data_IF_549050824939
#
_entry.id   IF_549050824939
#
_cell.length_a   1.000
_cell.length_b   1.000
_cell.length_c   1.000
_cell.angle_alpha   90.00
_cell.angle_beta   90.00
_cell.angle_gamma   90.00
#
_symmetry.space_group_name_H-M   'P 1'
#
loop_
_entity.id
_entity.type
_entity.pdbx_description
1 polymer ?
#
# COMPACT_ATOMS: atom_id res chain seq x y z
N UNK A 1 -27.46 28.03 32.51
CA UNK A 1 -25.91 27.55 32.48
C UNK A 1 -25.88 26.63 32.42
N UNK A 2 -25.70 25.33 33.61
CA UNK A 2 -25.62 23.90 33.84
C UNK A 2 -26.31 22.62 32.57
N UNK A 3 -27.50 23.26 31.67
CA UNK A 3 -27.81 22.69 31.03
C UNK A 3 -27.07 22.48 29.32
N UNK A 4 -26.07 23.64 29.08
CA UNK A 4 -25.21 24.00 28.28
C UNK A 4 -24.03 22.68 28.38
N UNK A 5 -23.76 23.07 29.96
CA UNK A 5 -22.38 22.46 29.95
C UNK A 5 -22.22 20.94 30.03
N UNK A 6 -23.64 20.41 29.91
CA UNK A 6 -23.90 19.03 30.04
C UNK A 6 -23.73 18.58 28.56
N UNK A 7 -24.27 19.20 27.77
CA UNK A 7 -24.47 19.12 26.37
C UNK A 7 -22.95 19.05 25.64
N UNK A 8 -22.25 19.90 26.04
CA UNK A 8 -20.78 19.97 25.47
C UNK A 8 -19.97 18.64 25.88
N UNK A 9 -20.23 18.15 27.20
CA UNK A 9 -19.78 16.61 27.91
C UNK A 9 -19.80 15.70 26.85
N UNK A 10 -21.37 15.82 26.14
CA UNK A 10 -21.60 14.60 25.18
C UNK A 10 -21.44 14.78 23.92
N UNK A 11 -21.18 15.76 23.64
CA UNK A 11 -20.23 16.31 22.26
C UNK A 11 -19.07 15.41 22.17
N UNK A 12 -18.08 15.38 22.90
CA UNK A 12 -16.72 15.32 23.04
C UNK A 12 -16.97 13.85 22.95
N UNK A 13 -17.96 12.97 23.75
CA UNK A 13 -17.98 11.59 23.54
C UNK A 13 -18.40 11.12 22.58
N UNK A 14 -19.68 11.56 22.13
CA UNK A 14 -19.92 11.34 20.47
C UNK A 14 -18.91 11.71 19.67
N UNK A 15 -18.13 12.48 19.41
CA UNK A 15 -16.80 12.45 18.86
C UNK A 15 -15.93 11.49 18.62
N UNK A 16 -15.67 10.88 20.31
CA UNK A 16 -14.71 10.04 20.39
C UNK A 16 -15.54 8.75 19.72
N UNK A 17 -16.73 8.64 19.82
CA UNK A 17 -17.22 7.40 19.39
C UNK A 17 -17.39 7.37 17.78
N UNK A 18 -17.64 8.56 17.21
CA UNK A 18 -17.69 8.62 15.89
C UNK A 18 -16.48 8.16 15.69
N UNK A 19 -15.08 8.44 15.94
CA UNK A 19 -13.51 7.94 15.45
C UNK A 19 -13.55 6.65 15.77
N UNK A 20 -13.95 5.90 16.80
CA UNK A 20 -14.00 4.44 16.85
C UNK A 20 -14.38 4.13 15.61
N UNK A 21 -15.84 4.58 15.21
CA UNK A 21 -16.49 4.08 13.99
C UNK A 21 -15.64 4.35 12.84
N UNK A 22 -15.38 5.48 12.48
CA UNK A 22 -14.04 5.96 11.29
C UNK A 22 -13.21 4.87 11.48
N UNK A 23 -12.29 4.49 12.15
CA UNK A 23 -11.44 3.56 12.28
C UNK A 23 -11.54 2.22 11.15
N UNK A 24 -12.49 1.97 12.29
CA UNK A 24 -13.21 0.53 11.22
C UNK A 24 -14.03 0.70 9.71
N UNK A 25 -14.64 1.90 9.58
CA UNK A 25 -15.49 2.54 8.52
C UNK A 25 -13.62 2.38 7.72
N UNK A 26 -12.44 3.04 7.87
CA UNK A 26 -11.19 3.39 6.98
C UNK A 26 -10.86 1.84 6.93
N UNK A 27 -10.63 1.16 7.64
CA UNK A 27 -10.36 -0.36 7.01
C UNK A 27 -11.21 -1.06 5.96
N UNK A 28 -12.88 -0.91 6.28
CA UNK A 28 -13.32 -1.10 4.93
C UNK A 28 -13.12 -0.51 4.03
N UNK A 29 -12.60 0.81 3.47
CA UNK A 29 -12.59 1.43 2.61
C UNK A 29 -11.55 0.83 1.80
N UNK A 30 -10.15 0.49 2.76
CA UNK A 30 -8.77 -0.12 1.77
C UNK A 30 -9.31 -1.36 1.54
N UNK A 31 -10.34 -1.81 2.31
CA UNK A 31 -10.63 -3.36 1.83
C UNK A 31 -11.67 -3.31 0.18
N UNK A 32 -12.17 -1.91 -0.34
CA UNK A 32 -12.81 -1.80 -1.36
C UNK A 32 -11.69 -1.07 -1.89
N UNK A 33 -10.71 -0.69 -2.39
CA UNK A 33 -9.22 -0.51 -2.83
C UNK A 33 -8.57 -1.64 -3.30
N UNK A 34 -8.75 -2.83 -2.55
CA UNK A 34 -8.27 -4.00 -2.76
C UNK A 34 -9.18 -5.19 -3.75
N UNK A 35 -10.36 -4.95 -3.80
CA UNK A 35 -11.51 -5.84 -4.03
C UNK A 35 -11.58 -5.17 -5.54
N UNK A 36 -12.13 -3.99 -5.73
CA UNK A 36 -12.16 -3.28 -7.24
C UNK A 36 -11.18 -3.33 -7.74
N UNK A 37 -9.60 -3.18 -7.13
CA UNK A 37 -8.35 -3.55 -8.30
C UNK A 37 -8.64 -4.88 -8.68
N UNK A 38 -9.23 -6.38 -7.27
CA UNK A 38 -9.10 -7.91 -7.73
C UNK A 38 -9.85 -7.97 -8.78
N UNK A 39 -10.66 -7.61 -8.62
CA UNK A 39 -11.83 -7.19 -10.06
C UNK A 39 -11.35 -7.12 -11.42
N UNK A 40 -10.69 -5.95 -11.42
CA UNK A 40 -10.12 -5.44 -12.51
C UNK A 40 -9.14 -6.30 -13.24
N UNK A 41 -8.39 -6.72 -11.94
CA UNK A 41 -7.29 -8.13 -12.49
C UNK A 41 -7.45 -8.86 -13.46
N UNK A 42 -8.60 -9.76 -12.40
CA UNK A 42 -8.92 -10.51 -12.75
C UNK A 42 -10.20 -10.59 -14.44
N UNK A 43 -10.23 -9.72 -14.93
CA UNK A 43 -10.85 -9.04 -15.22
C UNK A 43 -10.12 -9.30 -16.88
N UNK A 44 -9.13 -8.51 -17.00
CA UNK A 44 -8.05 -8.11 -17.23
C UNK A 44 -7.23 -9.04 -17.89
N UNK A 45 -6.99 -10.03 -16.86
CA UNK A 45 -6.07 -11.46 -17.02
C UNK A 45 -6.81 -12.30 -18.11
N UNK A 46 -8.42 -12.86 -17.39
CA UNK A 46 -8.87 -13.13 -19.05
C UNK A 46 -8.80 -12.44 -20.53
N UNK A 47 -9.12 -11.52 -20.37
CA UNK A 47 -8.75 -10.79 -22.08
C UNK A 47 -7.70 -10.62 -22.44
N UNK A 48 -6.46 -10.99 -21.21
CA UNK A 48 -4.99 -10.82 -21.96
C UNK A 48 -4.54 -12.34 -22.34
N UNK A 49 -5.52 -13.07 -21.79
CA UNK A 49 -5.37 -14.95 -22.49
C UNK A 49 -6.19 -14.92 -23.64
N UNK A 50 -7.00 -14.59 -23.79
CA UNK A 50 -7.91 -14.88 -24.61
C UNK A 50 -7.50 -13.92 -26.51
N UNK A 51 -7.27 -12.44 -26.14
CA UNK A 51 -6.93 -11.44 -27.29
C UNK A 51 -5.82 -11.55 -27.90
N UNK A 52 -6.00 -11.89 -29.05
CA UNK A 52 -5.01 -12.32 -30.00
C UNK A 52 -4.64 -11.07 -31.08
N UNK A 53 -3.32 -10.67 -30.61
CA UNK A 53 -2.96 -9.59 -31.12
C UNK A 53 -1.33 -9.12 -31.11
N UNK A 54 -0.80 -8.68 -32.03
CA UNK A 54 0.64 -8.81 -32.57
C UNK A 54 1.31 -9.98 -32.63
N UNK A 55 2.45 -9.99 -32.55
CA UNK A 55 3.47 -11.15 -32.86
C UNK A 55 4.73 -10.83 -31.92
N UNK A 56 4.90 -12.11 -31.56
CA UNK A 56 6.67 -12.39 -30.87
C UNK A 56 7.85 -11.82 -31.92
N UNK A 57 9.09 -11.96 -31.70
CA UNK A 57 10.45 -12.36 -32.75
C UNK A 57 10.42 -13.67 -32.94
N UNK A 58 9.70 -14.35 -32.13
CA UNK A 58 9.95 -15.68 -33.03
C UNK A 58 8.66 -16.68 -33.20
N UNK A 59 7.66 -15.78 -33.55
CA UNK A 59 6.14 -16.25 -34.43
C UNK A 59 6.19 -15.80 -35.47
N UNK A 60 5.74 -17.07 -36.94
CA UNK A 60 5.71 -16.89 -37.48
C UNK A 60 4.87 -16.05 -38.28
N UNK A 61 5.00 -15.72 -39.91
CA UNK A 61 4.46 -14.48 -40.59
C UNK A 61 3.12 -15.01 -40.44
N UNK A 62 2.22 -13.79 -40.12
CA UNK A 62 0.70 -13.91 -40.53
C UNK A 62 0.37 -14.66 -39.21
N UNK A 63 0.82 -15.06 -38.25
CA UNK A 63 0.64 -15.66 -37.10
C UNK A 63 0.53 -14.80 -35.73
N UNK A 64 -0.74 -14.30 -34.63
CA UNK A 64 -0.83 -13.31 -34.02
C UNK A 64 -0.58 -14.28 -32.47
N UNK A 65 -0.36 -13.62 -31.17
CA UNK A 65 -0.22 -14.50 -30.24
C UNK A 65 -1.01 -13.67 -29.53
N UNK A 66 -1.59 -14.08 -28.21
CA UNK A 66 -1.94 -13.60 -26.77
C UNK A 66 -1.40 -12.88 -26.68
N UNK A 67 -2.14 -11.66 -26.18
CA UNK A 67 -1.71 -10.56 -25.69
C UNK A 67 -0.49 -10.50 -24.40
N UNK A 68 -1.19 -11.21 -23.57
CA UNK A 68 -0.38 -12.06 -22.32
C UNK A 68 1.16 -12.76 -22.66
N UNK A 69 1.58 -12.49 -23.95
CA UNK A 69 2.76 -13.04 -23.93
C UNK A 69 3.70 -11.81 -24.42
N UNK A 70 2.86 -10.47 -24.85
CA UNK A 70 3.97 -9.35 -24.85
C UNK A 70 4.21 -8.93 -23.44
N UNK A 71 5.72 -8.61 -23.52
CA UNK A 71 6.72 -8.55 -21.81
C UNK A 71 5.85 -7.04 -21.50
N UNK A 72 5.30 -6.04 -21.98
CA UNK A 72 4.98 -4.72 -21.20
C UNK A 72 3.06 -4.89 -20.64
N UNK A 73 2.53 -6.16 -21.03
CA UNK A 73 1.01 -7.00 -20.47
C UNK A 73 1.37 -7.70 -19.53
N UNK A 74 2.60 -8.65 -19.91
CA UNK A 74 3.16 -9.38 -18.49
C UNK A 74 2.97 -8.42 -17.23
N UNK A 75 4.28 -7.41 -17.48
CA UNK A 75 4.56 -6.60 -16.87
C UNK A 75 3.14 -5.84 -16.00
N UNK A 76 2.60 -5.22 -16.51
CA UNK A 76 1.45 -4.75 -16.11
C UNK A 76 0.25 -5.47 -15.33
N UNK A 77 0.16 -7.39 -15.81
CA UNK A 77 -0.45 -8.31 -15.02
C UNK A 77 0.30 -8.15 -14.18
N UNK A 78 1.49 -8.48 -14.02
CA UNK A 78 2.47 -8.65 -12.79
C UNK A 78 2.14 -7.49 -11.55
N UNK A 79 2.44 -6.35 -12.10
CA UNK A 79 2.46 -4.97 -11.28
C UNK A 79 0.67 -5.60 -10.25
N UNK A 80 -0.19 -5.55 -11.09
CA UNK A 80 -1.59 -5.25 -10.74
C UNK A 80 -1.45 -6.70 -9.81
N UNK A 81 -0.76 -8.25 -10.03
CA UNK A 81 -0.97 -9.18 -9.27
C UNK A 81 -0.42 -8.68 -7.92
N UNK A 82 0.79 -8.64 -7.99
CA UNK A 82 2.02 -8.04 -6.86
C UNK A 82 1.52 -6.64 -6.10
N UNK A 83 1.13 -6.03 -6.16
CA UNK A 83 -0.19 -5.16 -5.59
C UNK A 83 -0.65 -5.54 -4.53
N UNK A 84 -2.09 -6.51 -5.62
CA UNK A 84 -3.10 -7.11 -4.93
C UNK A 84 -2.70 -7.73 -4.16
N UNK A 85 -1.76 -8.43 -4.08
CA UNK A 85 -1.26 -9.49 -2.99
C UNK A 85 -0.94 -8.90 -1.47
N UNK A 86 0.05 -7.89 -2.11
CA UNK A 86 0.04 -6.82 -1.01
C UNK A 86 -0.29 -6.15 -0.18
N UNK A 87 -1.35 -5.50 -0.64
CA UNK A 87 -2.80 -5.03 -0.25
C UNK A 87 -3.61 -5.88 0.40
N UNK A 88 -4.29 -7.35 -0.08
CA UNK A 88 -4.64 -8.36 0.98
C UNK A 88 -4.05 -8.88 2.34
N UNK A 89 -2.64 -9.10 2.05
CA UNK A 89 -1.76 -8.90 3.64
C UNK A 89 -2.09 -7.81 4.44
N UNK A 90 -2.06 -6.44 4.24
CA UNK A 90 -1.71 -5.47 4.80
C UNK A 90 -3.13 -5.32 5.61
N UNK A 91 -4.34 -5.68 4.38
CA UNK A 91 -5.60 -5.05 4.99
C UNK A 91 -5.82 -6.43 6.22
N UNK A 92 -5.25 -8.00 5.78
CA UNK A 92 -5.42 -9.10 6.79
C UNK A 92 -4.34 -8.46 8.30
N UNK A 93 -3.41 -7.89 8.23
CA UNK A 93 -2.22 -7.33 8.93
C UNK A 93 -3.31 -6.95 10.19
N UNK A 94 -3.90 -5.84 9.46
CA UNK A 94 -4.42 -4.49 10.12
C UNK A 94 -5.66 -5.34 10.94
N UNK A 95 -6.41 -6.13 10.41
CA UNK A 95 -7.50 -6.51 10.92
C UNK A 95 -7.46 -7.43 12.09
N UNK A 96 -6.37 -8.45 11.84
CA UNK A 96 -5.54 -9.27 12.92
C UNK A 96 -5.68 -7.89 13.79
N UNK A 97 -4.42 -7.27 13.69
CA UNK A 97 -4.21 -6.35 14.88
C UNK A 97 -5.54 -5.78 15.67
N UNK A 98 -6.83 -5.03 15.12
CA UNK A 98 -7.61 -5.11 15.93
C UNK A 98 -8.08 -6.16 16.97
N UNK A 99 -7.93 -7.64 16.03
CA UNK A 99 -8.35 -8.54 16.83
C UNK A 99 -7.46 -8.30 18.35
N UNK A 100 -6.61 -8.36 17.83
CA UNK A 100 -5.61 -8.85 18.82
C UNK A 100 -5.66 -7.85 20.09
N UNK A 101 -6.00 -6.26 19.44
CA UNK A 101 -6.19 -5.28 20.37
C UNK A 101 -7.68 -5.30 21.81
N UNK A 102 -8.23 -6.11 20.99
CA UNK A 102 -9.19 -6.07 21.31
C UNK A 102 -9.77 -7.37 22.28
N UNK A 103 -8.94 -8.94 21.75
CA UNK A 103 -8.97 -9.55 22.43
C UNK A 103 -7.98 -10.43 23.29
N UNK A 104 -7.04 -9.89 22.62
CA UNK A 104 -5.77 -10.99 23.53
C UNK A 104 -5.93 -11.01 25.13
N UNK A 105 -5.70 -12.09 25.76
CA UNK A 105 -5.03 -12.02 27.14
C UNK A 105 -4.08 -11.35 27.84
N UNK A 106 -3.19 -11.05 27.10
CA UNK A 106 -2.12 -10.07 28.19
C UNK A 106 -2.10 -8.91 27.34
N UNK A 107 -2.18 -7.75 28.36
CA UNK A 107 -2.58 -5.92 28.18
C UNK A 107 -1.36 -5.61 27.44
N UNK A 108 0.18 -6.14 27.23
CA UNK A 108 1.02 -5.74 27.02
C UNK A 108 0.76 -5.95 25.09
N UNK A 109 0.57 -6.95 24.74
CA UNK A 109 -0.15 -7.51 23.79
C UNK A 109 -1.23 -6.48 23.10
N UNK A 110 -2.26 -6.58 23.79
CA UNK A 110 -3.29 -5.53 23.25
C UNK A 110 -3.06 -4.55 22.93
N UNK A 111 -2.00 -3.61 23.93
CA UNK A 111 -1.59 -2.49 24.25
C UNK A 111 -0.90 -2.33 22.42
N UNK A 112 0.10 -2.71 22.03
CA UNK A 112 1.10 -3.21 20.53
C UNK A 112 -0.11 -3.54 19.57
N UNK A 113 -1.33 -4.44 20.07
CA UNK A 113 -2.00 -4.36 18.43
C UNK A 113 -2.91 -3.19 18.59
N UNK A 114 -3.20 -2.04 19.11
CA UNK A 114 -3.85 -0.86 19.49
C UNK A 114 -2.68 -0.46 18.89
N UNK A 115 -1.64 -0.06 18.92
CA UNK A 115 -0.46 0.65 18.36
C UNK A 115 -0.03 0.29 16.66
N UNK A 116 -0.33 -0.49 16.87
CA UNK A 116 0.00 -1.49 15.30
C UNK A 116 -1.42 -1.00 14.89
N UNK A 117 -2.45 -1.09 15.20
CA UNK A 117 -3.90 -0.60 14.08
C UNK A 117 -3.15 1.15 13.96
N UNK A 118 -3.47 1.66 14.65
CA UNK A 118 -3.16 3.09 14.75
C UNK A 118 -2.37 3.45 13.56
N UNK A 119 -1.42 2.46 13.42
CA UNK A 119 -0.43 3.13 12.75
C UNK A 119 -0.30 2.16 11.16
N UNK A 120 -1.30 1.19 11.10
CA UNK A 120 -1.47 0.62 9.70
C UNK A 120 -2.68 1.21 9.39
N UNK A 121 -3.55 2.00 9.67
CA UNK A 121 -5.06 2.28 9.35
C UNK A 121 -5.11 3.72 8.86
N UNK A 122 -4.12 4.72 8.48
CA UNK A 122 -3.72 4.93 7.53
C UNK A 122 -3.28 4.65 5.98
N UNK A 123 -2.57 3.31 6.37
CA UNK A 123 -1.45 2.95 4.68
C UNK A 123 -3.14 1.95 4.45
N UNK A 124 -3.48 1.67 5.10
CA UNK A 124 -4.86 0.80 4.66
C UNK A 124 -6.07 1.34 3.63
N UNK A 125 -5.95 2.44 4.43
CA UNK A 125 -7.07 3.51 3.53
C UNK A 125 -6.39 4.03 2.13
N UNK A 126 -5.73 4.70 2.60
CA UNK A 126 -4.76 5.63 1.56
C UNK A 126 -4.16 4.79 0.57
N UNK A 127 -2.95 4.29 1.03
CA UNK A 127 -2.30 3.26 0.50
C UNK A 127 -2.83 2.31 -1.10
N UNK A 128 -3.99 1.36 -0.14
CA UNK A 128 -4.73 0.91 -1.18
C UNK A 128 -5.67 1.21 -2.14
N UNK A 129 -6.17 2.43 -1.81
CA UNK A 129 -7.40 3.09 -2.16
C UNK A 129 -6.85 3.84 -4.00
N UNK A 130 -5.57 4.08 -3.49
CA UNK A 130 -4.45 5.04 -4.77
C UNK A 130 -4.06 3.93 -5.18
N UNK A 131 -3.59 2.97 -4.96
CA UNK A 131 -3.20 1.74 -5.40
C UNK A 131 -4.46 0.84 -6.78
N UNK A 132 -5.57 1.17 -5.83
CA UNK A 132 -6.98 0.48 -6.51
C UNK A 132 -6.94 1.57 -7.74
N UNK A 133 -6.71 3.11 -7.50
CA UNK A 133 -7.35 3.68 -8.84
C UNK A 133 -6.20 3.42 -9.64
N UNK A 134 -4.94 3.22 -9.59
CA UNK A 134 -3.38 3.12 -10.41
C UNK A 134 -3.90 1.52 -11.13
N UNK A 135 -4.02 0.73 -10.11
CA UNK A 135 -4.60 -0.90 -10.74
C UNK A 135 -5.80 -1.15 -11.86
N UNK A 136 -6.54 -0.57 -11.55
CA UNK A 136 -7.98 -0.24 -11.88
C UNK A 136 -7.69 0.49 -13.90
N UNK A 137 -7.09 1.53 -14.03
CA UNK A 137 -6.45 2.35 -15.05
C UNK A 137 -5.53 1.43 -15.53
N UNK A 138 -4.81 0.73 -14.95
CA UNK A 138 -4.14 -0.34 -15.45
C UNK A 138 -5.03 -1.52 -16.62
N UNK A 139 -5.57 -1.88 -15.63
CA UNK A 139 -7.08 -2.92 -16.02
C UNK A 139 -7.44 -2.30 -17.70
N UNK A 140 -7.97 -1.29 -17.77
CA UNK A 140 -8.16 -0.35 -19.10
C UNK A 140 -7.28 -0.43 -19.76
N UNK A 141 -5.98 -0.20 -19.79
CA UNK A 141 -4.91 -0.15 -20.67
C UNK A 141 -4.15 -1.66 -20.92
N UNK A 142 -4.89 -2.25 -20.47
CA UNK A 142 -4.48 -3.97 -21.01
C UNK A 142 -5.63 -4.27 -21.89
N UNK A 143 -7.02 -3.62 -22.11
CA UNK A 143 -7.80 -3.87 -22.93
C UNK A 143 -7.92 -3.35 -23.69
N UNK A 144 -6.87 -1.95 -23.83
CA UNK A 144 -6.69 -0.84 -25.23
C UNK A 144 -7.90 -0.18 -25.19
N UNK A 145 -8.35 0.02 -26.46
CA UNK A 145 -9.27 0.59 -27.02
C UNK A 145 -10.76 -0.04 -26.34
N UNK A 146 -10.92 -1.13 -26.27
CA UNK A 146 -12.11 -2.16 -25.46
C UNK A 146 -12.32 -1.53 -24.22
N UNK A 147 -11.14 -1.39 -23.28
CA UNK A 147 -11.30 -0.93 -22.27
C UNK A 147 -12.43 0.40 -21.65
N UNK A 148 -11.73 1.20 -22.57
CA UNK A 148 -12.41 2.53 -22.89
C UNK A 148 -13.48 2.59 -22.82
N UNK A 149 -14.08 1.60 -23.90
CA UNK A 149 -15.93 1.70 -24.17
C UNK A 149 -16.57 0.76 -23.15
N UNK A 150 -17.84 1.05 -22.89
CA UNK A 150 -19.04 1.04 -21.69
C UNK A 150 -19.01 -0.46 -21.65
N UNK A 151 -18.83 -1.34 -23.19
CA UNK A 151 -20.03 -2.55 -22.86
C UNK A 151 -18.93 -3.70 -22.24
N UNK A 152 -17.51 -3.67 -22.34
CA UNK A 152 -16.71 -3.91 -21.74
C UNK A 152 -17.06 -4.10 -20.60
N UNK A 153 -16.92 -3.05 -19.50
CA UNK A 153 -17.54 -3.14 -18.53
C UNK A 153 -15.96 -2.83 -17.40
N UNK A 154 -14.96 -2.12 -17.96
CA UNK A 154 -13.45 -2.08 -17.38
C UNK A 154 -13.23 -1.17 -17.20
N UNK A 155 -13.97 -0.09 -17.97
CA UNK A 155 -14.00 1.46 -17.38
C UNK A 155 -14.45 1.41 -15.85
N UNK A 156 -15.74 1.01 -15.84
CA UNK A 156 -16.87 1.14 -14.16
C UNK A 156 -15.90 0.66 -13.36
N UNK A 157 -14.77 -0.21 -13.03
CA UNK A 157 -14.16 -0.61 -12.09
C UNK A 157 -13.47 0.81 -11.86
N UNK A 158 -12.95 1.81 -12.66
CA UNK A 158 -12.17 3.41 -12.38
C UNK A 158 -13.26 4.11 -11.77
N UNK A 159 -14.02 3.71 -12.24
CA UNK A 159 -14.81 4.79 -11.75
C UNK A 159 -15.55 4.63 -10.29
N UNK A 160 -16.11 3.57 -10.06
CA UNK A 160 -16.36 2.92 -8.93
C UNK A 160 -15.48 3.42 -7.79
N UNK A 161 -14.18 3.04 -7.73
CA UNK A 161 -13.01 3.13 -7.24
C UNK A 161 -12.79 4.33 -6.59
N UNK A 162 -12.95 5.29 -7.45
CA UNK A 162 -12.26 6.93 -7.77
C UNK A 162 -12.78 7.88 -6.20
N UNK A 163 -13.82 7.29 -5.43
CA UNK A 163 -14.58 7.66 -4.59
C UNK A 163 -13.70 7.20 -3.47
N UNK A 164 -13.18 6.58 -3.28
CA UNK A 164 -12.43 5.81 -2.14
C UNK A 164 -11.21 6.48 -1.34
N UNK A 165 -10.81 6.93 -2.42
CA UNK A 165 -10.02 8.42 -2.43
C UNK A 165 -9.90 9.42 -1.71
N UNK A 166 -11.59 9.75 -1.61
CA UNK A 166 -12.06 10.90 -1.26
C UNK A 166 -12.49 11.01 -0.54
N UNK A 167 -13.77 10.02 -0.07
CA UNK A 167 -14.61 10.04 1.60
C UNK A 167 -13.64 8.87 2.72
N UNK A 168 -13.90 9.39 3.98
CA UNK A 168 -13.89 9.01 5.51
C UNK A 168 -12.92 9.82 5.78
N UNK A 169 -12.17 10.88 5.10
CA UNK A 169 -10.93 11.69 4.73
C UNK A 169 -10.34 11.11 4.05
N UNK A 170 -10.00 12.60 2.96
CA UNK A 170 -9.32 12.34 1.74
C UNK A 170 -7.89 11.58 2.32
N UNK A 171 -7.16 10.91 1.15
CA UNK A 171 -5.99 10.17 1.40
C UNK A 171 -4.41 11.35 1.91
N UNK A 172 -4.56 12.78 1.05
CA UNK A 172 -3.85 13.46 2.23
C UNK A 172 -4.36 13.72 3.35
N UNK A 173 -5.29 13.63 4.10
CA UNK A 173 -5.65 13.76 5.68
C UNK A 173 -5.32 12.30 6.50
N UNK A 174 -5.34 11.32 5.59
CA UNK A 174 -4.46 9.93 5.98
C UNK A 174 -3.11 10.02 6.64
N UNK A 175 -2.33 10.73 5.18
CA UNK A 175 -1.15 11.16 5.19
C UNK A 175 -0.66 11.96 6.31
N UNK A 176 -1.47 13.06 6.56
CA UNK A 176 -0.89 14.08 7.82
C UNK A 176 -1.64 13.48 8.71
N UNK A 177 -2.50 12.52 9.28
CA UNK A 177 -2.86 11.26 10.46
C UNK A 177 -1.69 10.65 10.41
N UNK A 178 -0.65 10.31 9.56
CA UNK A 178 0.18 9.25 9.67
C UNK A 178 1.45 10.03 10.46
N UNK A 179 1.74 10.86 9.53
CA UNK A 179 2.77 11.77 10.06
C UNK A 179 2.68 13.21 11.48
N UNK A 180 1.56 13.56 11.67
CA UNK A 180 1.37 14.13 13.05
C UNK A 180 1.12 12.94 14.23
N UNK A 181 0.16 12.34 13.95
CA UNK A 181 -0.08 11.27 15.29
C UNK A 181 0.38 10.07 15.02
N UNK A 182 0.63 9.31 14.35
CA UNK A 182 1.07 8.23 14.40
C UNK A 182 2.62 8.13 14.81
N UNK A 183 3.48 8.72 13.92
CA UNK A 183 4.53 8.86 13.78
C UNK A 183 5.40 9.24 15.37
N UNK A 184 4.37 10.15 15.93
CA UNK A 184 4.82 10.38 17.54
C UNK A 184 4.63 9.44 18.25
N UNK A 185 3.96 8.42 17.95
CA UNK A 185 3.34 7.79 19.05
C UNK A 185 5.00 7.15 19.74
N UNK A 186 5.08 7.05 21.38
CA UNK A 186 6.28 6.83 22.16
C UNK A 186 7.69 7.45 21.18
N UNK A 187 7.06 8.38 21.02
CA UNK A 187 8.02 9.54 20.90
C UNK A 187 9.23 9.06 18.93
N UNK A 188 7.95 8.14 18.46
CA UNK A 188 8.77 7.48 16.73
C UNK A 188 8.91 5.72 17.64
N UNK A 189 8.89 5.56 18.50
CA UNK A 189 9.44 3.94 18.68
C UNK A 189 8.56 2.88 17.93
N UNK A 190 7.25 3.25 17.96
CA UNK A 190 6.48 2.20 17.20
C UNK A 190 6.68 1.68 15.82
N UNK A 191 7.33 3.24 15.20
CA UNK A 191 7.62 2.85 13.99
C UNK A 191 8.87 2.03 13.69
N UNK A 192 9.81 2.86 14.38
CA UNK A 192 11.44 2.31 14.88
C UNK A 192 11.19 0.63 14.54
N UNK A 193 10.55 0.41 16.17
CA UNK A 193 10.28 -1.27 16.25
C UNK A 193 9.65 -1.85 14.93
N UNK A 194 8.83 -1.53 14.29
CA UNK A 194 8.15 -2.07 13.22
C UNK A 194 9.18 -2.15 12.01
N UNK A 195 10.07 -0.78 11.83
CA UNK A 195 11.16 -1.12 11.13
C UNK A 195 12.25 -2.19 10.91
N UNK A 196 12.37 -2.36 12.45
CA UNK A 196 13.52 -3.19 12.95
C UNK A 196 12.56 -4.72 12.93
N UNK A 197 11.42 -5.25 13.00
CA UNK A 197 10.86 -6.49 12.72
C UNK A 197 10.87 -6.83 10.71
N UNK A 198 10.90 -5.51 10.34
CA UNK A 198 11.17 -5.65 8.72
C UNK A 198 12.61 -6.26 8.47
N UNK A 199 13.40 -5.66 8.93
CA UNK A 199 14.98 -5.98 8.94
C UNK A 199 15.29 -7.02 9.23
N UNK A 200 14.57 -7.42 10.22
CA UNK A 200 15.12 -9.13 10.90
C UNK A 200 14.39 -10.11 9.74
N UNK A 201 13.39 -9.95 9.20
CA UNK A 201 12.98 -10.45 8.56
C UNK A 201 13.68 -10.37 6.91
N UNK A 202 14.39 -9.31 6.69
CA UNK A 202 15.45 -9.32 5.29
C UNK A 202 16.71 -10.55 6.07
N UNK A 203 16.87 -10.45 7.30
CA UNK A 203 18.05 -11.32 7.43
C UNK A 203 17.37 -12.98 7.13
N UNK A 204 16.72 -13.07 7.77
CA UNK A 204 15.65 -14.55 7.69
C UNK A 204 15.72 -15.19 6.12
N UNK A 205 15.23 -14.00 5.24
CA UNK A 205 15.77 -14.11 3.80
C UNK A 205 16.79 -14.28 3.41
N UNK A 206 17.89 -13.48 3.46
CA UNK A 206 19.81 -13.79 3.40
C UNK A 206 19.70 -15.71 3.62
N UNK A 207 19.28 -16.11 5.16
CA UNK A 207 19.54 -17.49 5.44
C UNK A 207 18.51 -18.26 4.92
N UNK A 208 17.59 -18.05 4.22
CA UNK A 208 16.43 -18.95 3.37
C UNK A 208 17.46 -18.68 2.19
N UNK A 209 18.27 -18.16 1.52
CA UNK A 209 18.95 -17.83 0.04
C UNK A 209 18.10 -16.94 -1.03
N UNK A 210 16.88 -16.13 -0.25
CA UNK A 210 16.17 -15.22 -1.24
C UNK A 210 16.84 -14.13 -1.33
N UNK A 211 18.13 -14.07 -1.69
CA UNK A 211 18.49 -12.72 -1.51
C UNK A 211 18.40 -11.77 -2.50
N UNK A 212 17.34 -12.36 -4.09
CA UNK A 212 16.96 -10.95 -4.56
C UNK A 212 15.78 -10.78 -3.91
N UNK A 213 14.96 -10.92 -2.88
CA UNK A 213 13.93 -10.14 -2.26
C UNK A 213 14.73 -8.89 -0.80
N UNK A 214 15.97 -9.92 -0.64
CA UNK A 214 16.39 -9.56 1.13
C UNK A 214 17.01 -8.03 0.77
N UNK A 215 18.13 -8.03 -0.23
CA UNK A 215 18.56 -6.45 -0.55
C UNK A 215 17.39 -5.33 -0.88
N UNK A 216 16.57 -5.53 -1.87
CA UNK A 216 15.71 -4.46 -1.98
C UNK A 216 15.07 -4.19 -0.58
N UNK A 217 14.76 -4.93 0.02
CA UNK A 217 13.95 -4.91 1.40
C UNK A 217 14.56 -4.19 2.26
N UNK A 218 15.95 -4.89 2.60
CA UNK A 218 17.06 -3.40 2.96
C UNK A 218 16.91 -2.12 2.89
N UNK A 219 17.01 -2.00 1.57
CA UNK A 219 17.53 -0.46 1.06
C UNK A 219 16.25 0.05 1.23
N UNK A 220 14.77 -0.52 1.10
CA UNK A 220 13.44 0.25 1.66
C UNK A 220 13.60 0.70 3.16
N UNK A 221 13.93 -0.40 4.11
CA UNK A 221 13.96 0.05 5.11
C UNK A 221 15.21 1.16 5.46
N UNK A 222 16.22 0.97 4.62
CA UNK A 222 17.01 2.15 5.13
C UNK A 222 16.29 3.68 4.98
N UNK A 223 16.01 3.48 3.93
CA UNK A 223 15.44 5.25 3.20
C UNK A 223 14.17 5.28 4.12
N UNK A 224 13.30 4.08 4.68
CA UNK A 224 12.13 4.49 5.38
C UNK A 224 13.10 5.29 6.95
N UNK A 225 13.63 4.60 7.26
CA UNK A 225 13.99 5.33 8.92
C UNK A 225 14.94 6.26 8.62
N UNK A 226 15.88 6.68 7.48
CA UNK A 226 16.12 8.19 7.00
C UNK A 226 14.60 9.15 6.95
N UNK A 227 13.63 8.65 5.95
CA UNK A 227 12.79 9.36 6.02
C UNK A 227 11.86 9.84 7.28
N UNK A 228 11.66 8.64 8.23
CA UNK A 228 11.17 8.94 9.99
C UNK A 228 11.96 9.79 10.32
N UNK A 229 13.29 9.72 10.30
CA UNK A 229 14.16 10.53 11.73
C UNK A 229 14.02 12.17 11.01
N UNK A 230 14.11 12.17 9.56
CA UNK A 230 13.56 13.81 9.24
C UNK A 230 12.44 14.08 9.62
N UNK A 231 11.14 13.60 9.40
CA UNK A 231 9.87 13.78 10.25
C UNK A 231 10.08 14.25 11.49
N UNK A 232 10.23 13.12 11.73
CA UNK A 232 10.20 13.02 13.81
C UNK A 232 11.35 14.79 13.72
N UNK A 233 12.40 15.03 13.31
CA UNK A 233 13.24 16.20 13.65
C UNK A 233 11.97 17.51 12.98
N UNK A 234 11.26 17.55 12.07
CA UNK A 234 10.53 18.65 11.77
C UNK A 234 9.45 18.32 12.34
N UNK A 235 9.13 17.50 13.15
CA UNK A 235 7.79 17.87 13.95
C UNK A 235 6.77 17.86 13.31
N UNK A 236 6.82 16.52 12.18
CA UNK A 236 5.83 16.25 11.65
C UNK A 236 4.54 17.14 11.32
N UNK A 237 3.40 16.98 11.44
CA UNK A 237 1.84 17.86 10.96
C UNK A 237 1.90 19.20 11.66
N UNK A 238 3.22 19.70 12.59
CA UNK A 238 3.06 20.60 12.95
C UNK A 238 4.43 21.99 12.14
N UNK A 239 4.57 21.40 11.05
CA UNK A 239 5.26 22.47 10.14
C UNK A 239 4.91 22.84 8.76
N UNK A 240 4.99 23.20 7.54
CA UNK A 240 4.71 22.73 6.69
C UNK A 240 5.83 21.78 5.69
N UNK A 241 7.09 21.64 6.05
CA UNK A 241 8.21 21.09 6.09
C UNK A 241 7.57 19.35 6.57
N UNK A 242 6.76 19.05 7.52
CA UNK A 242 6.55 17.78 7.75
C UNK A 242 5.22 17.75 6.87
N UNK A 243 4.21 18.81 6.93
CA UNK A 243 3.38 18.26 5.66
C UNK A 243 3.75 18.39 4.54
N UNK A 244 4.45 19.03 3.64
CA UNK A 244 5.04 18.37 2.39
C UNK A 244 5.70 17.04 2.32
N UNK A 245 6.14 16.46 3.20
CA UNK A 245 6.54 15.26 3.20
C UNK A 245 5.35 13.96 3.26
N UNK A 246 4.43 14.48 3.83
CA UNK A 246 3.66 13.59 4.67
C UNK A 246 2.74 12.23 3.16
N UNK A 247 2.42 12.65 2.20
CA UNK A 247 2.03 12.03 1.38
C UNK A 247 3.36 11.03 0.59
N UNK A 248 4.02 11.52 0.12
CA UNK A 248 5.51 10.54 -0.07
C UNK A 248 5.72 9.39 1.24
N UNK A 249 6.02 10.11 1.81
CA UNK A 249 6.16 8.93 3.31
C UNK A 249 4.97 7.84 3.49
N UNK A 250 3.84 8.33 3.46
CA UNK A 250 3.07 7.08 3.01
C UNK A 250 2.89 6.24 1.94
N UNK A 251 3.41 6.75 1.11
CA UNK A 251 3.84 5.99 -0.22
C UNK A 251 4.81 5.14 0.24
N UNK A 252 5.73 5.66 0.35
CA UNK A 252 6.89 5.01 0.89
C UNK A 252 6.75 3.52 1.73
N UNK A 253 6.24 4.09 2.79
CA UNK A 253 5.77 3.20 4.08
C UNK A 253 4.59 2.00 3.70
N UNK A 254 3.91 2.53 3.18
CA UNK A 254 2.66 1.16 2.24
C UNK A 254 3.43 0.66 1.83
N UNK A 255 4.37 1.09 0.44
CA UNK A 255 5.18 -0.15 -0.72
C UNK A 255 6.07 -0.70 0.26
N UNK A 256 7.05 -0.22 1.48
CA UNK A 256 8.00 -0.90 2.27
C UNK A 256 7.11 -2.19 3.18
N UNK A 257 6.20 -1.86 3.71
CA UNK A 257 4.63 -2.74 4.42
C UNK A 257 4.83 -3.82 3.58
N UNK A 258 4.21 -3.06 2.24
CA UNK A 258 3.63 -4.31 1.70
C UNK A 258 4.70 -5.46 1.25
N UNK A 259 5.93 -4.69 0.70
CA UNK A 259 7.20 -5.77 0.04
C UNK A 259 7.41 -6.83 1.35
N UNK A 260 7.53 -6.35 2.90
CA UNK A 260 7.86 -7.21 3.79
C UNK A 260 6.85 -7.79 3.98
N UNK A 261 5.74 -7.71 3.66
CA UNK A 261 4.55 -9.06 4.00
C UNK A 261 4.50 -9.67 2.83
N UNK A 262 4.84 -9.72 1.46
CA UNK A 262 5.00 -10.44 0.65
C UNK A 262 6.57 -11.28 0.55
N UNK A 263 7.35 -10.70 1.54
CA UNK A 263 8.76 -11.41 1.48
C UNK A 263 8.35 -12.35 2.70
N UNK A 264 7.11 -12.03 3.96
CA UNK A 264 7.27 -13.42 5.06
C UNK A 264 6.44 -14.52 4.48
N UNK A 265 5.84 -14.24 2.60
CA UNK A 265 4.92 -15.17 2.48
C UNK A 265 5.93 -15.92 1.50
N UNK A 266 6.85 -15.45 1.31
CA UNK A 266 7.88 -15.94 0.35
C UNK A 266 8.80 -16.78 1.20
N UNK A 267 9.10 -16.22 2.33
CA UNK A 267 9.69 -17.48 3.65
C UNK A 267 9.04 -18.62 3.93
N UNK A 268 7.74 -18.61 4.13
CA UNK A 268 6.48 -19.42 4.43
C UNK A 268 6.72 -20.83 3.50
N UNK A 269 6.58 -20.13 1.97
CA UNK A 269 6.25 -20.64 0.78
C UNK A 269 7.88 -21.71 0.63
N UNK A 270 8.79 -21.06 0.59
CA UNK A 270 10.09 -21.64 0.97
C UNK A 270 10.32 -22.45 1.57
N UNK A 271 10.08 -22.61 2.57
CA UNK A 271 10.19 -23.58 3.87
C UNK A 271 8.93 -24.68 3.44
N UNK A 272 8.41 -24.43 3.03
CA UNK A 272 7.02 -25.70 2.87
C UNK A 272 7.59 -26.28 1.68
N UNK A 273 7.87 -25.48 0.58
CA UNK A 273 9.04 -26.14 -0.50
C UNK A 273 9.91 -27.37 0.37
N UNK A 274 11.12 -26.83 0.91
CA UNK A 274 11.93 -27.58 1.56
C UNK A 274 11.54 -28.44 2.32
N UNK A 275 10.12 -28.60 2.84
CA UNK A 275 9.61 -29.53 4.07
C UNK A 275 9.35 -30.49 2.68
N UNK A 276 9.37 -30.67 1.73
CA UNK A 276 8.74 -31.63 0.44
C UNK A 276 7.27 -31.12 -0.11
N UNK A 277 6.32 -29.99 0.29
CA UNK A 277 5.56 -29.91 -0.24
C UNK A 277 5.73 -28.08 -1.71
N UNK A 278 6.07 -29.33 -2.71
CA UNK A 278 6.53 -28.13 -3.69
C UNK A 278 5.29 -28.26 -4.99
N UNK A 279 4.90 -27.07 -4.75
CA UNK A 279 3.18 -26.68 -5.65
C UNK A 279 3.62 -25.46 -6.29
N UNK A 280 2.89 -25.48 -6.83
CA UNK A 280 2.90 -23.83 -8.21
C UNK A 280 2.41 -22.99 -7.28
N UNK A 281 1.56 -22.78 -6.90
CA UNK A 281 1.44 -22.12 -5.89
C UNK A 281 1.95 -21.20 -5.07
N UNK A 282 2.63 -22.06 -3.84
CA UNK A 282 4.25 -21.82 -3.22
C UNK A 282 5.02 -21.13 -4.06
N UNK A 283 5.41 -22.04 -5.36
CA UNK A 283 6.53 -21.14 -6.68
C UNK A 283 5.75 -19.91 -6.53
N UNK A 284 4.51 -19.58 -6.95
CA UNK A 284 4.23 -18.49 -7.53
C UNK A 284 4.39 -17.11 -6.20
N UNK A 285 4.33 -17.64 -5.18
CA UNK A 285 4.70 -16.76 -3.79
C UNK A 285 5.86 -16.46 -3.70
N UNK A 286 6.80 -16.80 -4.52
CA UNK A 286 8.32 -16.71 -4.15
C UNK A 286 8.21 -15.96 -5.64
N UNK A 287 7.85 -15.65 -6.75
CA UNK A 287 8.19 -15.55 -7.97
C UNK A 287 7.51 -13.59 -7.44
N UNK A 288 6.04 -13.97 -7.32
CA UNK A 288 5.45 -12.36 -7.24
C UNK A 288 6.22 -11.58 -5.93
N UNK A 289 6.67 -12.23 -4.99
CA UNK A 289 7.81 -11.45 -3.94
C UNK A 289 8.81 -11.11 -4.90
N UNK A 290 9.68 -11.56 -5.33
CA UNK A 290 10.98 -10.84 -6.39
C UNK A 290 10.39 -10.54 -7.22
N UNK A 291 9.60 -9.72 -7.87
CA UNK A 291 8.90 -9.38 -8.69
C UNK A 291 8.73 -8.00 -7.95
N UNK A 292 8.16 -7.88 -6.78
CA UNK A 292 7.70 -7.06 -5.86
C UNK A 292 8.90 -6.34 -5.58
N UNK A 293 10.08 -7.26 -5.19
CA UNK A 293 11.08 -6.61 -4.62
C UNK A 293 11.68 -5.50 -5.58
N UNK A 294 11.96 -6.48 -7.09
CA UNK A 294 13.04 -5.94 -8.21
C UNK A 294 12.68 -4.50 -8.76
N UNK A 295 10.96 -4.54 -8.84
CA UNK A 295 10.24 -3.66 -9.88
C UNK A 295 9.51 -2.50 -9.11
N UNK A 296 9.52 -2.74 -7.70
CA UNK A 296 8.11 -1.70 -7.09
C UNK A 296 8.78 -1.46 -5.89
N UNK A 297 10.00 -2.36 -5.30
CA UNK A 297 10.56 -1.50 -3.68
C UNK A 297 11.29 -0.26 -4.01
N UNK A 298 12.30 -0.40 -5.46
CA UNK A 298 12.88 0.62 -5.77
C UNK A 298 12.18 2.47 -5.74
N UNK A 299 10.68 2.50 -5.71
CA UNK A 299 10.17 3.30 -5.62
C UNK A 299 10.35 4.14 -4.54
N UNK A 300 10.84 3.54 -3.44
CA UNK A 300 11.05 3.71 -2.04
C UNK A 300 12.02 5.02 -2.16
N UNK A 301 12.89 4.77 -2.72
CA UNK A 301 14.51 5.18 -2.68
C UNK A 301 13.97 6.80 -3.52
N UNK A 302 13.54 6.04 -4.48
CA UNK A 302 12.52 7.36 -5.52
C UNK A 302 11.85 8.31 -4.45
N UNK A 303 11.42 8.28 -3.55
CA UNK A 303 10.61 9.06 -2.91
C UNK A 303 10.97 9.29 -1.88
N UNK A 304 12.37 8.98 -1.61
CA UNK A 304 12.86 9.48 -0.48
C UNK A 304 13.08 11.00 -0.55
N UNK A 305 13.71 11.78 -1.41
CA UNK A 305 14.07 13.55 -1.97
C UNK A 305 12.83 14.41 -1.39
N UNK A 306 11.54 13.41 -1.98
CA UNK A 306 10.42 14.61 -1.71
C UNK A 306 9.74 14.01 -0.93
N UNK A 307 9.92 13.41 0.10
CA UNK A 307 9.70 12.96 1.76
C UNK A 307 10.94 14.43 2.55
N UNK A 308 11.68 14.24 2.09
CA UNK A 308 12.67 15.41 3.01
C UNK A 308 12.75 16.63 2.54
N UNK A 309 12.60 17.35 1.08
CA UNK A 309 12.82 18.21 0.75
C UNK A 309 12.36 19.66 1.28
N UNK A 310 11.08 19.61 2.27
CA UNK A 310 10.58 20.68 2.82
C UNK A 310 9.84 20.93 1.86
N UNK A 311 8.92 22.02 2.35
CA UNK A 311 7.70 22.71 1.99
C UNK A 311 8.35 24.25 0.75
N UNK A 312 9.29 24.53 0.55
CA UNK A 312 9.63 25.95 -0.02
C UNK A 312 9.42 25.77 -1.96
N UNK A 313 9.81 24.34 -2.58
CA UNK A 313 9.49 24.49 -3.71
C UNK A 313 8.23 24.41 -3.83
N UNK A 314 7.32 24.21 -2.95
CA UNK A 314 5.37 23.93 -3.29
C UNK A 314 5.14 25.27 -3.20
N UNK A 315 5.48 26.18 -2.54
CA UNK A 315 4.92 27.40 -2.39
C UNK A 315 5.99 28.71 -3.25
N UNK A 316 6.88 28.47 -3.89
CA UNK A 316 8.08 29.14 -4.52
C UNK A 316 6.83 29.41 -5.82
N UNK A 317 6.08 29.22 -6.18
CA UNK A 317 5.32 29.67 -7.09
C UNK A 317 4.01 30.35 -6.52
N UNK A 318 3.65 31.63 -6.76
CA UNK A 318 2.33 32.55 -6.10
C UNK A 318 1.23 32.03 -6.63
N UNK A 319 -0.19 31.85 -6.21
CA UNK A 319 -1.39 31.47 -7.09
C UNK A 319 -1.80 32.03 -8.08
N UNK A 320 -1.18 32.82 -8.10
CA UNK A 320 -1.65 33.70 -9.12
C UNK A 320 -0.76 33.43 -10.47
N UNK A 321 0.50 32.73 -10.26
CA UNK A 321 1.00 32.60 -11.62
C UNK A 321 0.60 30.80 -11.86
N UNK A 322 -0.13 30.29 -10.84
CA UNK A 322 -0.60 28.80 -11.46
C UNK A 322 -1.69 28.94 -12.50
N UNK A 323 -1.97 29.84 -12.99
CA UNK A 323 -2.82 29.90 -14.37
C UNK A 323 -2.31 29.63 -15.67
N UNK A 324 -0.64 30.31 -15.89
CA UNK A 324 -0.02 29.92 -17.16
C UNK A 324 0.39 31.61 -17.01
#
# INVERSE_FOLDING_TARGET
DCELSRGLGDVYKRQRYMFTMMNQARLAVGLEGLAVADRAYQQALDYALERMQGRRADTPKGESVPIIDHPDVRRMLMTMKAYIEAMRCMIYLNAKSIDIAHHHPDEDERTRGHELTDLLTPLSKSWCTDLGNELTSLGIQIHGGMGFVEETGAAQHYRDIRIAGIYEGTNGIQAIDLVGRKLSMRKGDVVRELLLEINETASELHSANLKGIARPLEDAVKDMQAATEWLIEKGGASTDDGLAGATPYLRMFGTTVGGWLLAKSALQAKKQIDEGNDSEFLQAKIETATFYAEQLLPQVSGLLPATVSGAQSLYAIKPERLRG
#
